data_IF_214592101420
#
_entry.id   IF_214592101420
#
_cell.length_a   1.000
_cell.length_b   1.000
_cell.length_c   1.000
_cell.angle_alpha   90.00
_cell.angle_beta   90.00
_cell.angle_gamma   90.00
#
_symmetry.space_group_name_H-M   'P 1'
#
loop_
_entity.id
_entity.type
_entity.pdbx_description
1 polymer ?
#
# COMPACT_ATOMS: atom_id res chain seq x y z
N UNK A 1 60.87 59.29 -6.45
CA UNK A 1 61.77 57.87 -6.67
C UNK A 1 60.21 57.12 -5.66
N UNK A 2 59.10 56.51 -6.32
CA UNK A 2 59.11 55.14 -7.40
C UNK A 2 57.50 55.38 -7.66
N UNK A 3 57.38 54.61 -8.49
CA UNK A 3 55.98 54.08 -8.88
C UNK A 3 55.76 52.97 -8.55
N UNK A 4 54.54 53.14 -7.79
CA UNK A 4 53.60 51.75 -7.33
C UNK A 4 52.63 51.72 -7.96
N UNK A 5 52.49 50.83 -9.29
CA UNK A 5 51.65 50.13 -10.12
C UNK A 5 50.24 50.12 -9.96
N UNK A 6 49.45 51.11 -9.76
CA UNK A 6 47.83 51.29 -10.22
C UNK A 6 47.26 50.75 -11.47
N UNK A 7 47.72 49.24 -11.68
CA UNK A 7 46.78 48.26 -12.44
C UNK A 7 46.70 46.76 -11.76
N UNK A 8 45.67 46.56 -10.86
CA UNK A 8 45.18 45.38 -10.73
C UNK A 8 43.84 45.16 -10.45
N UNK A 9 42.96 46.03 -10.62
CA UNK A 9 41.73 45.77 -11.01
C UNK A 9 41.38 45.89 -12.11
N UNK A 10 41.44 44.68 -13.09
CA UNK A 10 40.97 44.32 -14.66
C UNK A 10 39.68 43.77 -14.00
N UNK A 11 38.66 44.37 -14.84
CA UNK A 11 37.00 44.12 -14.88
C UNK A 11 36.93 42.84 -15.18
N UNK A 12 36.84 41.80 -14.66
CA UNK A 12 36.72 40.38 -14.79
C UNK A 12 34.95 41.01 -15.02
N UNK A 13 35.10 41.51 -16.03
CA UNK A 13 32.77 41.44 -16.52
C UNK A 13 32.55 40.25 -16.75
N UNK A 14 31.72 39.53 -15.65
CA UNK A 14 31.54 38.19 -15.43
C UNK A 14 30.37 37.92 -16.27
N UNK A 15 30.80 37.31 -17.93
CA UNK A 15 30.17 36.93 -18.68
C UNK A 15 29.16 36.11 -18.21
N UNK A 16 28.11 37.05 -18.02
CA UNK A 16 26.86 36.58 -17.03
C UNK A 16 25.32 36.22 -18.46
N UNK A 17 25.79 34.63 -18.74
CA UNK A 17 25.07 33.82 -19.46
C UNK A 17 23.82 34.06 -19.32
N UNK A 18 23.20 35.15 -19.77
CA UNK A 18 22.04 35.44 -19.60
C UNK A 18 20.43 34.27 -19.89
N UNK A 19 20.86 33.41 -21.39
CA UNK A 19 20.31 32.36 -21.45
C UNK A 19 20.06 31.30 -20.29
N UNK A 20 21.49 31.16 -19.92
CA UNK A 20 20.96 30.34 -18.33
C UNK A 20 20.28 30.98 -17.79
N UNK A 21 20.19 32.34 -17.32
CA UNK A 21 19.65 33.20 -15.95
C UNK A 21 17.82 32.95 -16.76
N UNK A 22 17.30 32.95 -17.60
CA UNK A 22 16.15 32.88 -18.45
C UNK A 22 15.63 31.44 -17.89
N UNK A 23 16.86 30.34 -18.60
CA UNK A 23 16.22 29.17 -18.14
C UNK A 23 15.83 28.61 -16.66
N UNK A 24 16.87 28.93 -15.99
CA UNK A 24 16.89 28.97 -14.60
C UNK A 24 15.40 29.93 -14.07
N UNK A 25 15.06 30.98 -14.40
CA UNK A 25 13.68 31.98 -14.02
C UNK A 25 12.42 30.82 -14.73
N UNK A 26 12.35 30.59 -15.81
CA UNK A 26 11.30 29.86 -16.37
C UNK A 26 11.22 28.40 -15.57
N UNK A 27 12.58 27.50 -15.30
CA UNK A 27 12.27 26.57 -14.53
C UNK A 27 11.40 26.79 -13.26
N UNK A 28 12.18 27.57 -12.53
CA UNK A 28 11.71 28.20 -11.32
C UNK A 28 9.97 28.52 -11.17
N UNK A 29 9.80 29.52 -12.32
CA UNK A 29 8.25 29.69 -12.54
C UNK A 29 7.29 28.33 -12.75
N UNK A 30 8.10 27.45 -13.67
CA UNK A 30 6.95 26.33 -13.74
C UNK A 30 7.33 25.40 -12.20
N UNK A 31 7.74 25.08 -11.53
CA UNK A 31 7.93 25.10 -10.11
C UNK A 31 7.04 25.48 -8.90
N UNK A 32 6.95 27.31 -9.42
CA UNK A 32 6.16 27.67 -8.57
C UNK A 32 4.81 27.54 -8.75
N UNK A 33 4.52 27.43 -10.16
CA UNK A 33 3.17 27.12 -10.96
C UNK A 33 2.47 25.79 -10.53
N UNK A 34 3.24 25.00 -10.51
CA UNK A 34 3.19 23.65 -10.26
C UNK A 34 2.69 23.62 -7.94
N UNK A 35 3.77 24.01 -7.62
CA UNK A 35 3.91 24.12 -6.06
C UNK A 35 2.12 25.10 -5.70
N UNK A 36 2.00 25.74 -6.39
CA UNK A 36 0.35 27.35 -6.26
C UNK A 36 -0.79 25.81 -6.41
N UNK A 37 -0.69 24.37 -7.71
CA UNK A 37 -1.52 23.97 -7.47
C UNK A 37 -1.97 22.66 -6.82
N UNK A 38 -1.18 22.72 -5.94
CA UNK A 38 -1.75 21.93 -5.00
C UNK A 38 -2.64 21.88 -4.20
N UNK A 39 -3.96 22.15 -4.80
CA UNK A 39 -4.99 21.73 -4.09
C UNK A 39 -5.11 20.50 -3.71
N UNK A 40 -5.75 20.23 -2.40
CA UNK A 40 -6.33 19.30 -1.85
C UNK A 40 -7.18 19.02 -2.10
N UNK A 41 -7.56 17.87 -2.94
CA UNK A 41 -8.29 17.41 -3.72
C UNK A 41 -8.97 15.94 -2.18
N UNK A 42 -10.01 15.88 -1.94
CA UNK A 42 -10.40 14.66 -1.13
C UNK A 42 -11.10 13.99 -2.37
N UNK A 43 -10.67 12.78 -3.05
CA UNK A 43 -11.51 12.50 -4.09
C UNK A 43 -12.28 11.48 -3.68
N UNK A 44 -13.40 11.04 -4.43
CA UNK A 44 -14.51 10.32 -3.84
C UNK A 44 -14.23 8.77 -3.65
N UNK A 45 -12.71 8.45 -4.34
CA UNK A 45 -12.82 7.01 -3.93
C UNK A 45 -12.08 7.29 -2.20
N UNK A 46 -11.61 8.53 -1.85
CA UNK A 46 -10.64 8.53 -0.47
C UNK A 46 -11.75 8.40 0.01
N UNK A 47 -13.00 9.19 0.27
CA UNK A 47 -14.37 8.89 0.77
C UNK A 47 -14.75 8.13 1.13
N UNK A 48 -15.07 7.19 -0.10
CA UNK A 48 -15.20 5.56 -0.44
C UNK A 48 -14.31 4.45 0.05
N UNK A 49 -13.28 4.79 0.26
CA UNK A 49 -12.23 4.18 1.29
C UNK A 49 -12.30 4.07 2.75
N UNK A 50 -12.74 5.24 3.12
CA UNK A 50 -12.89 5.63 4.96
C UNK A 50 -14.15 5.22 5.11
N UNK A 51 -14.76 5.01 4.27
CA UNK A 51 -16.13 4.59 4.61
C UNK A 51 -16.75 3.25 4.87
N UNK A 52 -15.56 2.10 3.92
CA UNK A 52 -15.62 0.81 3.92
C UNK A 52 -14.78 0.63 5.24
N UNK A 53 -13.32 1.07 5.34
CA UNK A 53 -12.88 0.87 6.91
C UNK A 53 -13.56 1.00 8.32
N UNK A 54 -14.00 2.27 7.76
CA UNK A 54 -15.03 2.56 9.30
C UNK A 54 -16.33 1.51 9.24
N UNK A 55 -16.46 0.80 8.32
CA UNK A 55 -17.75 -0.14 8.58
C UNK A 55 -17.16 -1.49 8.78
N UNK A 56 -16.18 -1.82 8.31
CA UNK A 56 -14.95 -2.75 8.98
C UNK A 56 -15.14 -3.08 10.61
N UNK A 57 -14.60 -1.58 11.08
CA UNK A 57 -14.13 -1.35 12.23
C UNK A 57 -15.23 -1.30 13.25
N UNK A 58 -16.75 -1.13 12.79
CA UNK A 58 -17.87 -0.83 13.52
C UNK A 58 -18.37 -2.81 13.67
N UNK A 59 -18.52 -3.00 12.32
CA UNK A 59 -18.43 -4.80 12.54
C UNK A 59 -17.50 -5.24 13.35
N UNK A 60 -16.54 -5.55 13.38
CA UNK A 60 -15.63 -5.98 13.88
C UNK A 60 -15.56 -5.71 15.79
N UNK A 61 -15.92 -4.39 15.86
CA UNK A 61 -16.38 -4.50 17.10
C UNK A 61 -17.51 -5.02 17.64
N UNK A 62 -18.34 -5.63 16.96
CA UNK A 62 -19.70 -6.03 17.83
C UNK A 62 -19.09 -7.56 17.97
N UNK A 63 -17.95 -7.74 17.48
CA UNK A 63 -17.49 -9.20 17.68
C UNK A 63 -16.37 -9.49 18.47
N UNK A 64 -15.84 -7.94 19.05
CA UNK A 64 -14.67 -7.87 20.22
C UNK A 64 -13.85 -8.44 19.58
N UNK A 65 -14.00 -8.53 17.94
CA UNK A 65 -12.13 -9.23 17.26
C UNK A 65 -11.83 -7.67 16.67
N UNK A 66 -10.13 -8.26 16.57
CA UNK A 66 -9.44 -6.99 15.78
C UNK A 66 -9.57 -6.93 14.72
N UNK A 67 -10.08 -5.17 14.05
CA UNK A 67 -10.51 -4.72 12.70
C UNK A 67 -9.40 -4.85 11.69
N UNK A 68 -7.96 -4.89 12.11
CA UNK A 68 -6.90 -4.42 11.70
C UNK A 68 -7.01 -4.93 9.97
N UNK A 69 -7.07 -6.25 9.69
CA UNK A 69 -6.60 -7.02 8.83
C UNK A 69 -7.70 -6.74 7.39
N UNK A 70 -9.23 -6.65 8.52
CA UNK A 70 -10.44 -6.85 7.43
C UNK A 70 -10.77 -5.07 7.08
N UNK A 71 -10.11 -4.28 7.91
CA UNK A 71 -9.58 -2.53 7.30
C UNK A 71 -8.59 -2.59 6.16
N UNK A 72 -7.62 -3.12 6.06
CA UNK A 72 -6.72 -3.41 5.24
C UNK A 72 -7.22 -4.05 3.99
N UNK A 73 -7.85 -5.09 3.94
CA UNK A 73 -8.61 -5.71 3.14
C UNK A 73 -9.26 -5.09 2.53
N UNK A 74 -10.06 -4.29 2.97
CA UNK A 74 -11.70 -3.16 2.42
C UNK A 74 -10.74 -1.61 1.56
N UNK A 75 -9.68 -1.59 2.37
CA UNK A 75 -8.67 -0.10 1.55
C UNK A 75 -7.68 -0.74 0.87
N UNK A 76 -7.25 -1.73 0.40
CA UNK A 76 -6.70 -2.36 -0.61
C UNK A 76 -8.01 -2.68 -1.58
N UNK A 77 -9.05 -3.47 -0.95
CA UNK A 77 -10.29 -3.66 -2.13
C UNK A 77 -10.75 -3.03 -2.90
N UNK A 78 -10.69 -1.36 -2.64
CA UNK A 78 -11.17 -0.13 -2.81
C UNK A 78 -10.47 0.26 -4.25
N UNK A 79 -10.97 0.05 -5.56
CA UNK A 79 -10.51 0.90 -6.56
C UNK A 79 -11.58 2.11 -7.44
N UNK A 80 -10.67 2.35 -8.43
CA UNK A 80 -11.64 3.14 -9.08
C UNK A 80 -12.75 3.26 -9.45
N UNK A 81 -12.85 1.91 -10.09
CA UNK A 81 -14.52 1.54 -10.70
C UNK A 81 -14.31 0.20 -9.97
N UNK A 82 -15.80 -0.65 -10.45
CA UNK A 82 -15.96 -2.24 -9.74
C UNK A 82 -15.43 -3.41 -10.33
N UNK A 83 -14.80 -2.79 -11.83
CA UNK A 83 -13.70 -3.68 -11.69
C UNK A 83 -12.31 -3.68 -11.97
N UNK A 84 -11.58 -2.41 -11.24
CA UNK A 84 -10.73 -2.25 -10.56
C UNK A 84 -10.50 -2.88 -9.19
N UNK A 85 -12.24 -2.72 -8.45
CA UNK A 85 -11.94 -3.06 -7.27
C UNK A 85 -11.87 -4.81 -7.40
N UNK A 86 -12.27 -5.47 -7.87
CA UNK A 86 -12.62 -6.67 -8.09
C UNK A 86 -11.03 -7.83 -8.45
N UNK A 87 -10.02 -6.65 -9.51
CA UNK A 87 -8.99 -7.02 -10.27
C UNK A 87 -7.75 -6.58 -8.16
N UNK A 88 -8.14 -5.27 -7.91
CA UNK A 88 -7.58 -5.32 -6.66
C UNK A 88 -7.18 -6.05 -5.16
N UNK A 89 -8.97 -6.16 -5.29
CA UNK A 89 -9.41 -7.06 -4.42
C UNK A 89 -8.89 -8.44 -4.37
N UNK A 90 -9.03 -8.87 -5.44
CA UNK A 90 -8.61 -10.24 -6.13
C UNK A 90 -7.62 -10.05 -5.61
N UNK A 91 -6.37 -10.01 -6.30
CA UNK A 91 -5.08 -10.10 -5.98
C UNK A 91 -4.24 -10.15 -4.24
N UNK A 92 -5.33 -8.49 -3.51
CA UNK A 92 -5.13 -9.21 -2.58
C UNK A 92 -5.67 -10.17 -1.74
N UNK A 93 -6.91 -10.84 -2.16
CA UNK A 93 -6.91 -12.08 -1.23
C UNK A 93 -6.20 -13.08 -1.83
N UNK A 94 -6.15 -13.78 -3.24
CA UNK A 94 -5.12 -14.57 -2.97
C UNK A 94 -4.24 -14.77 -3.03
N UNK A 95 -3.27 -13.44 -2.62
CA UNK A 95 -1.73 -13.31 -2.28
C UNK A 95 -1.99 -13.37 -0.74
N UNK A 96 -2.87 -12.93 0.14
CA UNK A 96 -3.37 -13.54 1.59
C UNK A 96 -3.41 -15.06 1.56
N UNK A 97 -4.15 -16.07 1.12
CA UNK A 97 -4.42 -17.19 1.06
C UNK A 97 -2.76 -17.80 0.74
N UNK A 98 -2.50 -17.46 -0.64
CA UNK A 98 -0.97 -18.00 -1.14
C UNK A 98 0.47 -17.90 -0.27
N UNK A 99 0.25 -16.95 0.52
CA UNK A 99 1.41 -16.36 1.72
C UNK A 99 0.73 -16.93 3.01
N UNK A 100 -0.47 -16.81 3.11
CA UNK A 100 -0.85 -17.62 4.38
C UNK A 100 -0.74 -19.28 4.63
N UNK A 101 -0.76 -19.94 2.97
CA UNK A 101 -0.39 -21.33 3.46
C UNK A 101 1.04 -21.66 3.00
N UNK A 102 1.74 -21.01 2.49
CA UNK A 102 3.02 -20.75 2.35
C UNK A 102 3.94 -20.94 3.92
N UNK A 103 3.65 -19.46 4.43
CA UNK A 103 3.72 -19.10 5.60
C UNK A 103 3.22 -20.46 6.77
N UNK A 104 1.91 -20.37 6.88
CA UNK A 104 1.84 -21.85 8.05
C UNK A 104 2.52 -22.84 7.46
N UNK A 105 2.72 -23.58 6.40
CA UNK A 105 3.79 -24.59 6.09
C UNK A 105 4.79 -24.54 6.68
N UNK A 106 5.86 -23.17 6.52
CA UNK A 106 7.14 -22.84 6.69
C UNK A 106 7.22 -23.02 8.34
N UNK A 107 6.46 -22.00 9.09
CA UNK A 107 6.34 -21.79 10.36
C UNK A 107 5.92 -23.01 11.05
N UNK A 108 5.37 -23.84 10.44
CA UNK A 108 5.45 -25.53 10.87
C UNK A 108 6.72 -26.30 10.95
N UNK A 109 7.47 -25.95 9.82
CA UNK A 109 8.71 -26.65 10.09
C UNK A 109 8.98 -26.33 10.93
N UNK A 110 9.69 -24.42 11.13
CA UNK A 110 10.14 -24.20 12.18
C UNK A 110 9.78 -24.52 13.57
N UNK A 111 8.65 -25.00 14.26
CA UNK A 111 8.24 -25.21 15.31
C UNK A 111 8.71 -26.91 15.52
N UNK A 112 9.15 -27.53 14.20
CA UNK A 112 9.94 -29.16 14.60
C UNK A 112 10.93 -29.06 15.07
N UNK A 113 11.82 -27.61 14.84
CA UNK A 113 13.30 -27.61 15.40
C UNK A 113 13.07 -26.17 16.41
N UNK A 114 12.75 -25.71 16.67
CA UNK A 114 12.63 -25.14 17.99
C UNK A 114 10.97 -24.99 18.70
N UNK A 115 10.76 -25.44 19.14
CA UNK A 115 9.41 -26.05 20.09
C UNK A 115 9.26 -24.78 20.94
N UNK A 116 10.62 -24.75 21.61
CA UNK A 116 10.29 -23.31 22.52
C UNK A 116 11.40 -22.33 22.39
N UNK A 117 10.61 -20.88 22.47
CA UNK A 117 11.21 -19.30 22.01
C UNK A 117 12.27 -19.25 22.86
N UNK A 118 13.12 -19.81 22.76
CA UNK A 118 14.54 -20.29 23.68
C UNK A 118 15.84 -18.69 23.18
N UNK A 119 15.93 -18.95 21.90
CA UNK A 119 17.17 -18.10 21.03
C UNK A 119 16.44 -16.56 20.92
N UNK A 120 17.13 -15.64 20.92
CA UNK A 120 16.64 -13.96 20.58
C UNK A 120 17.77 -13.93 19.21
N UNK A 121 18.40 -14.78 18.58
CA UNK A 121 18.90 -15.18 17.38
C UNK A 121 18.48 -15.96 16.56
N UNK A 122 16.60 -15.56 15.45
CA UNK A 122 16.06 -17.13 15.13
C UNK A 122 16.79 -16.87 13.70
N UNK A 123 17.84 -17.84 12.77
CA UNK A 123 18.96 -17.15 11.51
C UNK A 123 17.63 -18.13 11.01
N UNK A 124 17.27 -19.96 11.26
CA UNK A 124 16.11 -20.17 10.64
C UNK A 124 15.04 -19.85 10.56
N UNK A 125 14.30 -18.17 11.05
CA UNK A 125 13.44 -18.03 10.06
C UNK A 125 13.94 -17.01 9.46
N UNK A 126 14.86 -16.28 9.03
CA UNK A 126 15.56 -15.86 7.79
C UNK A 126 15.94 -16.67 6.43
N UNK A 127 16.49 -17.70 7.06
CA UNK A 127 16.52 -19.10 5.59
C UNK A 127 15.25 -19.08 5.04
N UNK A 128 14.34 -19.41 6.00
CA UNK A 128 12.73 -20.11 5.60
C UNK A 128 12.05 -18.59 4.98
N UNK A 129 12.28 -17.28 5.57
CA UNK A 129 11.93 -16.40 4.69
C UNK A 129 12.52 -15.99 3.48
N UNK A 130 13.51 -16.34 2.60
CA UNK A 130 14.37 -16.37 1.67
C UNK A 130 13.30 -17.52 0.72
N UNK A 131 13.53 -18.75 1.12
CA UNK A 131 13.09 -19.71 0.56
C UNK A 131 11.06 -19.43 0.46
N UNK A 132 10.52 -18.94 1.36
CA UNK A 132 9.35 -18.65 1.32
C UNK A 132 8.73 -17.56 0.26
N UNK A 133 10.30 -16.62 -0.01
CA UNK A 133 9.82 -15.40 -0.84
C UNK A 133 9.62 -15.70 -2.45
N UNK A 134 11.29 -16.77 -2.63
CA UNK A 134 11.14 -17.45 -4.12
C UNK A 134 10.45 -18.31 -4.19
N UNK A 135 9.24 -19.66 -3.36
CA UNK A 135 8.68 -20.24 -3.74
C UNK A 135 7.11 -19.77 -3.80
N UNK A 136 6.61 -18.61 -2.95
CA UNK A 136 5.58 -17.67 -3.22
C UNK A 136 5.68 -17.11 -4.66
N UNK A 137 6.87 -16.20 -5.22
CA UNK A 137 7.15 -16.23 -6.83
C UNK A 137 6.93 -17.01 -7.50
N UNK A 138 7.29 -18.27 -7.27
CA UNK A 138 6.99 -19.42 -8.33
C UNK A 138 5.21 -19.86 -8.30
N UNK A 139 5.17 -19.80 -7.46
CA UNK A 139 2.93 -20.26 -7.08
C UNK A 139 2.54 -19.10 -7.55
N UNK A 140 2.61 -18.03 -7.72
CA UNK A 140 2.41 -17.01 -7.76
C UNK A 140 1.77 -16.23 -9.30
N UNK A 141 3.47 -17.03 -10.08
CA UNK A 141 3.47 -17.54 -11.36
C UNK A 141 3.16 -18.11 -12.49
N UNK A 142 3.13 -19.46 -11.56
CA UNK A 142 2.26 -20.72 -11.72
C UNK A 142 0.84 -20.50 -11.90
N UNK A 143 0.51 -19.68 -11.00
CA UNK A 143 -0.97 -19.39 -10.97
C UNK A 143 -1.29 -18.30 -12.55
N UNK A 144 -0.60 -17.63 -12.70
CA UNK A 144 -0.39 -16.54 -13.78
C UNK A 144 -1.47 -15.26 -12.80
N UNK A 145 -0.86 -15.07 -11.27
CA UNK A 145 -1.60 -13.96 -10.88
C UNK A 145 -0.31 -13.01 -9.90
N UNK A 146 0.49 -12.30 -11.05
CA UNK A 146 1.66 -11.48 -10.61
C UNK A 146 0.97 -10.50 -9.56
N UNK A 147 0.41 -9.82 -9.78
CA UNK A 147 -0.42 -8.80 -8.93
C UNK A 147 -0.53 -9.53 -7.25
N UNK A 148 -0.78 -10.48 -7.00
CA UNK A 148 -0.50 -11.14 -5.82
C UNK A 148 0.77 -11.13 -4.90
N UNK A 149 2.32 -11.21 -5.31
CA UNK A 149 2.73 -11.55 -4.96
C UNK A 149 3.49 -10.85 -3.78
N UNK A 150 3.46 -9.32 -3.77
CA UNK A 150 3.60 -8.27 -2.95
C UNK A 150 2.74 -8.60 -1.48
N UNK A 151 1.08 -8.61 -1.89
CA UNK A 151 0.14 -8.92 -0.72
C UNK A 151 0.42 -10.19 0.11
N UNK A 152 0.81 -11.31 -0.84
CA UNK A 152 1.63 -12.51 -0.52
C UNK A 152 2.82 -12.43 0.48
N UNK A 153 4.08 -11.61 -0.12
CA UNK A 153 5.08 -11.38 0.80
C UNK A 153 4.80 -11.06 2.48
N UNK A 154 4.11 -9.54 1.95
CA UNK A 154 3.06 -9.37 3.61
C UNK A 154 3.14 -10.28 4.29
N UNK A 155 1.88 -10.90 4.14
CA UNK A 155 1.55 -11.98 4.61
C UNK A 155 2.41 -13.30 5.04
N UNK A 156 3.44 -13.36 4.77
CA UNK A 156 4.40 -14.16 5.00
C UNK A 156 5.32 -13.75 5.94
N UNK A 157 5.62 -12.70 5.37
CA UNK A 157 5.96 -12.13 6.62
C UNK A 157 5.77 -11.79 8.17
N UNK A 158 4.13 -11.29 7.92
CA UNK A 158 3.64 -11.73 9.05
C UNK A 158 3.74 -12.65 9.79
N UNK A 159 3.22 -13.94 8.99
CA UNK A 159 3.06 -15.04 9.45
C UNK A 159 4.36 -15.88 10.58
N UNK A 160 5.32 -15.65 9.88
CA UNK A 160 6.70 -16.10 10.29
C UNK A 160 6.94 -15.16 11.63
N UNK A 161 7.32 -14.22 11.82
CA UNK A 161 7.39 -13.18 12.51
C UNK A 161 6.67 -13.13 14.11
N UNK A 162 4.94 -13.05 13.39
CA UNK A 162 4.35 -12.65 14.47
C UNK A 162 3.61 -13.74 14.61
N UNK A 163 3.06 -14.89 14.42
CA UNK A 163 2.51 -16.21 14.97
C UNK A 163 2.73 -16.92 16.13
N UNK A 164 2.54 -16.96 16.93
CA UNK A 164 2.31 -17.52 18.27
C UNK A 164 2.19 -19.48 17.90
N UNK A 165 3.10 -19.96 18.68
CA UNK A 165 3.71 -20.89 18.61
C UNK A 165 2.21 -22.26 18.25
N UNK A 166 1.64 -21.72 19.79
CA UNK A 166 0.39 -22.58 19.89
C UNK A 166 -0.89 -22.34 19.16
N UNK A 167 -0.86 -21.05 17.96
CA UNK A 167 -1.41 -20.63 17.03
C UNK A 167 -0.93 -20.83 15.87
N UNK A 168 -0.33 -21.88 15.43
CA UNK A 168 0.52 -21.10 13.50
C UNK A 168 -0.96 -21.83 12.41
N UNK A 169 -1.88 -22.60 13.32
CA UNK A 169 -3.21 -23.04 12.27
C UNK A 169 -4.25 -21.71 11.98
N UNK A 170 -4.73 -21.42 13.71
CA UNK A 170 -5.85 -20.44 13.85
C UNK A 170 -5.31 -19.20 12.76
N UNK A 171 -3.74 -18.56 13.26
CA UNK A 171 -3.40 -17.63 13.16
C UNK A 171 -4.13 -17.12 11.54
N UNK A 172 -2.65 -17.65 10.82
CA UNK A 172 -2.71 -17.44 9.23
C UNK A 172 -4.45 -17.64 8.97
N UNK A 173 -4.96 -18.55 9.26
CA UNK A 173 -6.64 -18.66 8.44
C UNK A 173 -7.58 -17.58 8.88
N UNK A 174 -7.32 -16.79 10.35
CA UNK A 174 -8.12 -15.98 10.96
C UNK A 174 -7.60 -14.71 9.53
N UNK A 175 -6.60 -14.53 9.18
CA UNK A 175 -5.87 -13.26 8.63
C UNK A 175 -6.38 -13.33 6.85
N UNK A 176 -7.13 -14.62 6.54
CA UNK A 176 -7.22 -15.28 5.31
C UNK A 176 -9.03 -14.08 5.36
N UNK A 177 -9.45 -15.12 6.40
CA UNK A 177 -10.91 -14.69 6.53
C UNK A 177 -11.25 -13.25 6.80
N UNK A 178 -10.65 -12.67 7.83
CA UNK A 178 -10.31 -11.04 7.89
C UNK A 178 -10.01 -10.32 6.63
N UNK A 179 -8.82 -10.73 6.26
CA UNK A 179 -8.44 -9.93 4.70
C UNK A 179 -10.01 -10.35 3.47
N UNK A 180 -10.49 -11.22 3.25
CA UNK A 180 -12.18 -11.91 2.71
C UNK A 180 -12.86 -10.71 2.91
N UNK A 181 -13.36 -10.61 4.02
CA UNK A 181 -14.12 -10.14 4.53
C UNK A 181 -14.25 -8.30 4.31
N UNK A 182 -13.07 -7.88 4.54
CA UNK A 182 -12.81 -6.83 4.64
C UNK A 182 -12.61 -5.85 2.52
N UNK A 183 -12.11 -7.19 1.72
CA UNK A 183 -12.47 -7.29 0.54
C UNK A 183 -13.85 -6.71 0.18
N UNK A 184 -14.75 -7.78 0.50
CA UNK A 184 -16.25 -7.88 0.05
C UNK A 184 -16.79 -7.05 0.47
N UNK A 185 -16.56 -5.71 1.67
CA UNK A 185 -17.19 -5.00 2.16
C UNK A 185 -16.52 -4.05 1.40
N UNK A 186 -15.22 -4.09 0.67
CA UNK A 186 -14.55 -2.68 0.10
C UNK A 186 -15.29 -2.35 -1.28
N UNK A 187 -15.70 -3.77 -1.85
CA UNK A 187 -16.30 -4.13 -3.00
C UNK A 187 -17.48 -3.68 -3.21
N UNK A 188 -18.25 -3.98 -1.87
CA UNK A 188 -19.83 -3.58 -1.61
C UNK A 188 -19.86 -1.85 -1.37
N UNK A 189 -19.26 -1.93 -0.63
CA UNK A 189 -18.97 0.45 -0.86
C UNK A 189 -18.69 0.64 -2.11
N UNK A 190 -18.21 0.00 -3.14
CA UNK A 190 -17.89 0.48 -3.84
C UNK A 190 -18.69 0.79 -5.19
N UNK A 191 -19.47 -0.47 -4.69
CA UNK A 191 -20.68 -1.06 -6.09
C UNK A 191 -21.42 -0.06 -5.63
N UNK A 192 -22.25 0.31 -4.08
CA UNK A 192 -23.32 0.88 -3.58
C UNK A 192 -23.26 2.29 -3.80
N UNK A 193 -21.79 3.10 -3.67
CA UNK A 193 -21.45 4.21 -4.06
C UNK A 193 -20.61 4.43 -5.14
N UNK A 194 -21.68 3.99 -6.56
CA UNK A 194 -20.82 4.09 -7.87
C UNK A 194 -21.27 5.81 -8.31
N UNK A 195 -20.23 5.93 -9.05
CA UNK A 195 -19.96 7.17 -9.83
C UNK A 195 -21.39 7.88 -10.36
N UNK A 196 -22.00 6.93 -10.90
CA UNK A 196 -23.15 7.37 -11.74
C UNK A 196 -24.09 7.39 -10.60
N UNK A 197 -24.71 6.82 -9.63
CA UNK A 197 -25.29 6.44 -8.49
C UNK A 197 -25.48 8.18 -8.18
N UNK A 198 -24.29 8.59 -7.39
CA UNK A 198 -23.54 10.50 -7.06
C UNK A 198 -24.17 11.13 -8.05
N UNK A 199 -24.06 11.36 -8.83
CA UNK A 199 -23.99 11.80 -10.20
C UNK A 199 -25.29 12.15 -10.86
N UNK A 200 -26.55 11.02 -10.32
CA UNK A 200 -27.98 11.13 -10.21
C UNK A 200 -28.36 11.73 -8.86
N UNK A 201 -27.78 11.49 -7.79
CA UNK A 201 -28.24 12.01 -6.95
C UNK A 201 -27.75 13.81 -6.98
N UNK A 202 -26.59 14.06 -6.84
CA UNK A 202 -26.75 15.64 -7.23
C UNK A 202 -27.52 16.16 -8.71
N UNK A 203 -27.79 15.65 -9.80
CA UNK A 203 -28.79 15.95 -11.05
C UNK A 203 -29.68 16.25 -10.06
N UNK A 204 -30.34 15.29 -9.10
CA UNK A 204 -31.64 15.80 -8.67
C UNK A 204 -32.02 16.60 -7.80
N UNK A 205 -30.87 16.90 -6.63
CA UNK A 205 -31.07 18.09 -5.66
C UNK A 205 -30.58 19.32 -6.46
N UNK A 206 -30.02 19.34 -7.61
CA UNK A 206 -29.66 20.79 -8.24
C UNK A 206 -31.29 21.04 -9.58
N UNK A 207 -31.98 19.73 -9.46
CA UNK A 207 -33.43 20.21 -10.17
C UNK A 207 -34.25 20.87 -9.41
N UNK A 208 -33.67 20.76 -7.86
CA UNK A 208 -35.30 21.05 -6.85
C UNK A 208 -34.56 22.21 -6.81
N UNK A 209 -33.07 23.08 -6.59
CA UNK A 209 -33.22 24.59 -6.87
C UNK A 209 -33.42 25.61 -7.52
#
# INVERSE_FOLDING_TARGET
>A
MEHLNDNFFEDDELDIDYEALEKIEDVRKSHETEAQHFRFHVGMRNVKTAIAATLCALLYAFFDRNPTFACIGAIFGMGSDFKDSKRSGGNRLFGTIVGGLIGMGLFFIYIQFYPEPTSNFRILLFELLFLGIILLVLVCQFLVIPGAIQPAGVVLCIILFNTPVDAYITYPLNRILDTGIGVVIGIAVNLIISRERVAKVKKFFASKK
#
